data_IF_943788572857
#
_entry.id   IF_943788572857
#
_cell.length_a   1.000
_cell.length_b   1.000
_cell.length_c   1.000
_cell.angle_alpha   90.00
_cell.angle_beta   90.00
_cell.angle_gamma   90.00
#
_symmetry.space_group_name_H-M   'P 1'
#
loop_
_entity.id
_entity.type
_entity.pdbx_description
1 polymer ?
#
# COMPACT_ATOMS: atom_id res chain seq x y z
N UNK A 1 -0.89 4.77 -20.96
CA UNK A 1 0.70 3.83 -20.31
C UNK A 1 0.64 3.07 -19.11
N UNK A 2 0.53 2.27 -18.89
CA UNK A 2 0.73 1.37 -17.80
C UNK A 2 2.55 1.01 -17.02
N UNK A 3 2.61 1.35 -15.65
CA UNK A 3 3.83 0.86 -14.86
C UNK A 3 3.36 0.13 -13.49
N UNK A 4 4.10 -1.01 -13.57
CA UNK A 4 4.04 -1.48 -12.29
C UNK A 4 5.08 -1.59 -10.68
N UNK A 5 5.31 -1.40 -9.89
CA UNK A 5 6.35 -1.17 -9.43
C UNK A 5 5.98 -2.53 -7.77
N UNK A 6 6.83 -3.57 -7.86
CA UNK A 6 6.84 -3.95 -6.48
C UNK A 6 7.69 -4.34 -4.96
N UNK A 7 7.11 -3.86 -3.84
CA UNK A 7 7.89 -3.64 -2.83
C UNK A 7 8.07 -4.59 -2.02
N UNK A 8 8.27 -5.14 -1.12
CA UNK A 8 8.48 -5.91 0.26
C UNK A 8 9.11 -5.27 1.63
N UNK A 9 8.32 -5.30 2.63
CA UNK A 9 9.23 -5.18 4.00
C UNK A 9 9.78 -6.78 4.31
N UNK A 10 10.94 -6.93 4.40
CA UNK A 10 11.86 -7.21 5.04
C UNK A 10 12.51 -7.03 6.45
N UNK A 11 11.87 -7.80 7.19
CA UNK A 11 11.55 -7.76 8.89
C UNK A 11 12.26 -8.91 9.51
N UNK A 12 13.39 -8.93 10.39
CA UNK A 12 14.10 -10.22 11.74
C UNK A 12 14.33 -9.42 12.11
N UNK A 13 13.47 -9.87 13.75
CA UNK A 13 14.26 -9.04 15.07
C UNK A 13 14.98 -7.58 15.31
N UNK A 14 14.01 -6.73 15.17
CA UNK A 14 14.54 -5.44 15.68
C UNK A 14 13.80 -4.73 14.80
N UNK A 15 14.38 -2.68 15.00
CA UNK A 15 13.40 -2.03 14.65
C UNK A 15 14.71 -1.44 13.92
N UNK A 16 14.59 -1.53 12.38
CA UNK A 16 15.56 -0.55 11.88
C UNK A 16 14.80 0.16 11.32
N UNK A 17 15.53 1.78 10.82
CA UNK A 17 14.90 2.68 10.01
C UNK A 17 14.87 2.03 8.98
N UNK A 18 13.02 2.70 8.06
CA UNK A 18 12.39 2.01 7.22
C UNK A 18 13.28 3.07 5.87
N UNK A 19 14.06 2.98 5.48
CA UNK A 19 14.98 3.89 3.73
C UNK A 19 13.65 3.37 3.07
N UNK A 20 13.14 4.70 3.06
CA UNK A 20 12.03 4.66 1.44
C UNK A 20 12.91 5.71 0.47
N UNK A 21 13.50 4.84 -0.17
CA UNK A 21 14.75 5.56 -1.28
C UNK A 21 14.51 6.22 -2.22
N UNK A 22 13.58 6.62 -2.69
CA UNK A 22 12.84 7.38 -3.60
C UNK A 22 11.63 8.47 -3.48
N UNK A 23 11.46 9.60 -3.33
CA UNK A 23 10.21 10.33 -2.92
C UNK A 23 9.50 10.65 -4.27
N UNK A 24 10.16 10.29 -5.29
CA UNK A 24 9.19 10.68 -6.88
C UNK A 24 8.43 9.69 -7.20
N UNK A 25 7.33 9.99 -7.29
CA UNK A 25 5.98 8.83 -7.99
C UNK A 25 5.23 8.58 -6.61
N UNK A 26 4.59 7.32 -7.09
CA UNK A 26 3.93 6.64 -5.84
C UNK A 26 4.72 5.95 -4.85
N UNK A 27 4.48 6.26 -3.97
CA UNK A 27 4.87 5.63 -2.41
C UNK A 27 3.28 5.29 -1.36
N UNK A 28 3.97 4.52 -1.14
CA UNK A 28 3.34 3.57 -0.23
C UNK A 28 3.93 3.98 1.45
N UNK A 29 3.69 4.49 2.38
CA UNK A 29 4.25 4.47 3.79
C UNK A 29 3.81 4.12 4.78
N UNK A 30 4.15 2.85 5.27
CA UNK A 30 3.83 2.52 6.62
C UNK A 30 3.97 3.19 7.81
N UNK A 31 2.56 3.56 8.35
CA UNK A 31 3.13 4.49 9.95
C UNK A 31 3.41 4.30 10.69
N UNK A 32 3.40 2.70 10.80
CA UNK A 32 4.53 2.03 11.82
C UNK A 32 5.72 1.10 11.32
N UNK A 33 6.04 0.31 12.31
CA UNK A 33 7.60 -0.06 11.78
C UNK A 33 6.65 -1.64 11.64
N UNK A 34 7.32 -2.25 10.63
CA UNK A 34 6.47 -3.82 10.21
C UNK A 34 6.71 -4.43 11.54
N UNK A 35 7.48 -4.59 12.19
CA UNK A 35 7.57 -5.30 13.40
C UNK A 35 6.87 -5.17 14.08
N UNK A 36 5.96 -4.02 14.16
CA UNK A 36 4.82 -4.23 15.18
C UNK A 36 3.46 -4.26 14.61
N UNK A 37 2.86 -4.75 13.44
CA UNK A 37 1.90 -5.06 13.10
C UNK A 37 1.77 -5.91 13.82
N UNK A 38 0.51 -5.74 14.12
CA UNK A 38 -0.55 -7.05 14.97
C UNK A 38 -2.36 -7.19 14.64
N UNK A 39 -2.02 -8.51 14.79
CA UNK A 39 -3.67 -9.08 14.53
C UNK A 39 -4.76 -7.89 15.38
N UNK A 40 -6.00 -7.71 15.19
CA UNK A 40 -6.54 -6.54 15.85
C UNK A 40 -6.23 -5.66 16.39
N UNK A 41 -5.30 -4.96 15.75
CA UNK A 41 -4.92 -3.25 15.61
C UNK A 41 -5.14 -2.75 14.70
N UNK A 42 -5.43 -1.74 14.46
CA UNK A 42 -5.19 -0.64 13.40
C UNK A 42 -3.87 -0.34 12.98
N UNK A 43 -3.78 -0.81 11.53
CA UNK A 43 -2.36 -0.26 10.59
C UNK A 43 -3.07 0.91 9.32
N UNK A 44 -2.01 1.58 9.62
CA UNK A 44 -2.25 3.00 8.24
C UNK A 44 -0.94 3.16 7.51
N UNK A 45 -1.65 3.44 6.40
CA UNK A 45 -0.52 4.05 5.04
C UNK A 45 -1.01 5.15 4.68
N UNK A 46 0.06 5.91 4.72
CA UNK A 46 0.47 6.90 4.08
C UNK A 46 0.37 7.09 2.19
N UNK A 47 -0.21 7.41 1.39
CA UNK A 47 -0.04 6.96 0.13
C UNK A 47 0.30 8.45 -0.56
N UNK A 48 1.40 8.90 -0.93
CA UNK A 48 1.89 9.91 -1.55
C UNK A 48 2.58 9.75 -3.42
N UNK A 49 2.13 10.74 -4.15
CA UNK A 49 2.94 10.94 -5.39
C UNK A 49 3.75 12.26 -4.87
N UNK A 50 5.23 12.04 -5.66
CA UNK A 50 6.41 12.85 -5.50
C UNK A 50 6.00 14.10 -4.19
N UNK A 51 5.48 13.00 -3.06
CA UNK A 51 5.89 13.68 -1.89
C UNK A 51 4.62 14.32 -1.20
N UNK A 52 3.30 14.60 -2.18
CA UNK A 52 2.31 14.86 -1.64
C UNK A 52 1.12 13.91 -1.77
N UNK A 53 0.41 13.83 -0.54
CA UNK A 53 -0.70 13.07 -0.49
C UNK A 53 -1.47 12.93 -1.41
N UNK A 54 -2.31 11.51 -1.97
CA UNK A 54 -3.09 11.68 -2.90
C UNK A 54 -4.29 11.00 -2.61
N UNK A 55 -5.19 11.67 -1.83
CA UNK A 55 -6.52 11.07 -2.38
C UNK A 55 -7.11 10.12 -3.02
N UNK A 56 -6.97 10.48 -4.23
CA UNK A 56 -7.78 9.80 -5.14
C UNK A 56 -7.82 8.68 -5.04
N UNK A 57 -5.97 7.90 -4.76
CA UNK A 57 -5.69 6.58 -4.99
C UNK A 57 -6.81 5.76 -4.73
N UNK A 58 -6.83 4.51 -5.88
CA UNK A 58 -7.51 3.15 -5.17
C UNK A 58 -6.74 2.35 -4.50
N UNK A 59 -7.09 1.86 -3.11
CA UNK A 59 -6.49 1.02 -2.87
C UNK A 59 -7.26 -0.49 -2.35
N UNK A 60 -6.18 -1.51 -2.07
CA UNK A 60 -6.68 -2.81 -2.05
C UNK A 60 -6.01 -3.39 -1.15
N UNK A 61 -6.74 -3.93 0.33
CA UNK A 61 -5.79 -5.42 0.64
C UNK A 61 -6.27 -6.73 0.24
N UNK A 62 -5.19 -7.33 0.54
CA UNK A 62 -5.60 -8.81 -0.02
C UNK A 62 -4.51 -9.82 1.40
N UNK A 63 -5.44 -10.86 1.78
CA UNK A 63 -4.41 -11.95 2.71
C UNK A 63 -3.99 -12.71 1.86
N UNK A 64 -2.65 -13.06 2.03
CA UNK A 64 -1.98 -14.16 0.93
C UNK A 64 -2.40 -15.70 1.74
N UNK A 65 -2.93 -15.94 3.08
CA UNK A 65 -2.88 -16.76 3.76
C UNK A 65 -4.12 -17.87 3.22
N UNK A 66 -4.46 -17.85 2.00
CA UNK A 66 -5.05 -18.94 1.73
C UNK A 66 -5.09 -20.60 1.67
N UNK A 67 -3.83 -20.96 2.17
CA UNK A 67 -3.37 -22.09 2.61
C UNK A 67 -3.57 -22.53 4.03
N UNK A 68 -3.43 -21.47 4.85
CA UNK A 68 -3.85 -21.70 6.54
C UNK A 68 -5.43 -20.93 6.59
N UNK A 69 -5.78 -20.00 6.26
CA UNK A 69 -7.36 -19.54 6.32
C UNK A 69 -8.36 -19.80 5.08
N UNK A 70 -9.71 -20.42 5.39
CA UNK A 70 -10.67 -20.10 4.28
C UNK A 70 -10.95 -18.95 3.64
N UNK A 71 -10.58 -17.76 4.38
CA UNK A 71 -10.41 -16.48 3.96
C UNK A 71 -10.12 -16.09 3.27
N UNK A 72 -10.95 -15.65 2.04
CA UNK A 72 -10.10 -14.83 0.53
C UNK A 72 -10.09 -13.08 0.49
N UNK A 73 -11.31 -12.61 1.60
CA UNK A 73 -11.72 -11.47 1.09
C UNK A 73 -10.48 -10.39 1.10
N UNK A 74 -10.89 -9.38 -0.07
CA UNK A 74 -10.50 -8.52 -0.69
C UNK A 74 -10.90 -7.03 0.40
N UNK A 75 -10.32 -6.13 0.65
CA UNK A 75 -11.20 -5.41 1.21
C UNK A 75 -10.61 -4.27 0.21
N UNK A 76 -11.22 -3.30 -0.32
CA UNK A 76 -11.57 -2.47 -1.32
C UNK A 76 -11.34 -1.13 -0.84
N UNK A 77 -10.42 0.12 -0.73
CA UNK A 77 -11.47 1.02 -0.11
C UNK A 77 -10.96 2.38 -1.18
N UNK A 78 -11.42 3.22 -1.82
CA UNK A 78 -11.61 4.58 -2.42
C UNK A 78 -11.08 5.51 -1.46
N UNK A 79 -10.16 6.10 -1.63
CA UNK A 79 -9.91 7.57 -0.96
C UNK A 79 -10.38 8.49 -0.81
N UNK A 80 -10.79 9.56 -0.10
CA UNK A 80 -11.57 10.42 0.15
C UNK A 80 -10.44 11.74 -0.15
N UNK A 81 -10.88 13.20 -0.53
CA UNK A 81 -10.09 13.70 -0.36
C UNK A 81 -9.95 14.35 0.85
N UNK A 82 -10.64 14.49 1.97
CA UNK A 82 -10.52 14.74 3.19
C UNK A 82 -9.60 13.65 4.44
N UNK A 83 -9.11 12.02 3.47
CA UNK A 83 -8.42 11.55 3.90
C UNK A 83 -6.74 11.92 4.20
N UNK A 84 -6.97 13.00 3.14
CA UNK A 84 -5.20 13.24 2.71
C UNK A 84 -4.13 12.15 2.51
N UNK A 85 -5.14 11.27 1.98
CA UNK A 85 -3.72 10.22 1.24
C UNK A 85 -3.93 8.92 2.63
N UNK A 86 -4.82 8.73 4.15
CA UNK A 86 -4.05 8.17 4.67
C UNK A 86 -5.53 6.97 4.75
N UNK A 87 -4.93 6.03 4.36
CA UNK A 87 -5.56 4.31 4.55
C UNK A 87 -5.53 4.04 5.60
N UNK A 88 -6.65 3.05 6.27
CA UNK A 88 -6.39 2.67 8.14
C UNK A 88 -6.95 1.40 7.81
N UNK A 89 -6.62 -0.07 8.23
CA UNK A 89 -7.31 -1.14 8.35
C UNK A 89 -6.93 -1.74 9.69
N UNK A 90 -7.72 -2.88 10.12
CA UNK A 90 -8.09 -3.65 11.30
C UNK A 90 -7.97 -5.17 10.49
N UNK A 91 -7.28 -5.93 10.12
CA UNK A 91 -7.03 -7.17 9.87
C UNK A 91 -6.80 -7.83 11.43
N UNK A 92 -8.00 -8.91 10.99
CA UNK A 92 -7.76 -9.48 12.11
C UNK A 92 -7.28 -10.96 12.71
N UNK A 93 -6.42 -11.59 11.28
CA UNK A 93 -5.88 -12.52 11.12
C UNK A 93 -4.39 -12.33 11.07
N UNK A 94 -3.23 -12.93 11.39
CA UNK A 94 -1.95 -12.83 11.29
C UNK A 94 -1.68 -13.89 10.00
N UNK A 95 -0.87 -13.67 9.29
CA UNK A 95 0.11 -13.67 8.23
C UNK A 95 0.65 -12.73 7.21
N UNK A 96 0.76 -13.36 5.74
CA UNK A 96 1.08 -12.26 4.96
C UNK A 96 -0.35 -11.47 4.35
N UNK A 97 0.32 -10.44 4.17
CA UNK A 97 -0.45 -9.56 3.52
C UNK A 97 -0.12 -8.77 2.18
N UNK A 98 -1.06 -8.60 1.05
CA UNK A 98 -0.55 -8.19 -0.29
C UNK A 98 -1.64 -6.56 -0.44
N UNK A 99 -0.90 -5.69 -0.24
CA UNK A 99 -1.53 -4.22 -0.48
C UNK A 99 -1.09 -3.74 -2.28
N UNK A 100 -2.23 -3.32 -2.70
CA UNK A 100 -2.29 -2.99 -4.07
C UNK A 100 -2.41 -1.52 -4.30
N UNK A 101 -1.77 -0.26 -4.32
CA UNK A 101 -2.56 0.64 -4.83
C UNK A 101 -1.85 1.23 -6.57
N UNK A 102 -3.55 1.73 -6.83
CA UNK A 102 -3.72 2.22 -8.14
C UNK A 102 -3.65 3.41 -8.59
N UNK A 103 -2.63 4.39 -8.75
CA UNK A 103 -3.28 6.16 -9.23
C UNK A 103 -2.79 6.14 -11.03
N UNK A 104 -3.88 6.80 -10.88
CA UNK A 104 -3.76 7.91 -12.54
C UNK A 104 -2.94 9.23 -12.54
N UNK A 105 -1.92 9.19 -13.75
CA UNK A 105 -2.18 10.43 -13.71
C UNK A 105 -1.80 11.01 -15.02
N UNK A 106 -2.37 12.29 -15.45
CA UNK A 106 -2.54 13.05 -16.93
C UNK A 106 -0.74 13.18 -17.51
N UNK A 107 -1.03 12.82 -18.54
CA UNK A 107 0.53 13.14 -19.17
C UNK A 107 -0.13 13.99 -20.18
N UNK A 108 0.69 15.22 -20.08
CA UNK A 108 1.19 16.44 -20.46
C UNK A 108 1.65 16.04 -21.49
N UNK A 109 1.23 16.34 -23.15
CA UNK A 109 2.07 16.43 -24.13
C UNK A 109 2.65 14.68 -25.03
N UNK A 110 1.61 13.83 -24.39
CA UNK A 110 1.62 12.71 -25.22
C UNK A 110 0.69 12.31 -26.13
N UNK A 111 1.26 11.89 -27.50
CA UNK A 111 0.32 11.58 -28.30
C UNK A 111 -0.23 10.55 -28.49
N UNK A 112 0.16 9.57 -27.50
CA UNK A 112 0.01 8.01 -27.76
C UNK A 112 -1.59 7.79 -26.42
N UNK A 113 -0.78 8.49 -25.23
CA UNK A 113 -1.82 8.21 -24.04
C UNK A 113 -2.06 9.35 -23.51
N UNK A 114 -3.56 9.62 -23.12
CA UNK A 114 -3.82 10.65 -21.89
C UNK A 114 -3.49 10.48 -20.47
N UNK A 115 -3.15 9.31 -20.12
CA UNK A 115 -3.14 8.93 -18.64
C UNK A 115 -1.73 7.36 -18.88
N UNK A 116 -1.26 7.84 -17.82
CA UNK A 116 -0.74 6.78 -17.08
C UNK A 116 -1.19 6.33 -16.17
N UNK A 117 -1.32 5.17 -15.64
CA UNK A 117 -1.88 3.77 -14.63
C UNK A 117 -0.77 3.44 -14.03
N UNK A 118 -0.31 3.79 -12.53
CA UNK A 118 0.44 3.09 -11.90
C UNK A 118 0.14 2.10 -10.88
N UNK A 119 0.26 1.27 -10.72
CA UNK A 119 0.11 0.29 -9.76
C UNK A 119 1.39 -0.02 -8.97
N UNK A 120 1.23 -0.04 -7.64
CA UNK A 120 2.18 -0.31 -6.40
C UNK A 120 1.56 -1.15 -5.83
N UNK A 121 2.58 -2.36 -5.39
CA UNK A 121 2.13 -3.45 -4.43
C UNK A 121 2.92 -3.05 -3.75
N UNK A 122 2.48 -3.58 -2.65
CA UNK A 122 3.72 -4.26 -1.14
C UNK A 122 2.87 -4.89 -0.30
N UNK A 123 3.90 -5.91 -0.17
CA UNK A 123 4.04 -7.24 0.61
C UNK A 123 4.55 -6.88 2.11
N UNK A 124 3.50 -7.26 3.35
CA UNK A 124 4.18 -7.07 4.30
C UNK A 124 3.56 -8.62 5.47
N UNK A 125 4.21 -8.44 6.47
CA UNK A 125 3.32 -10.19 7.61
C UNK A 125 3.02 -9.46 8.49
N UNK A 126 1.39 -9.65 9.41
CA UNK A 126 1.07 -9.54 10.69
C UNK A 126 1.24 -10.95 11.35
N UNK A 127 1.75 -10.33 12.75
CA UNK A 127 2.47 -11.24 13.83
C UNK A 127 0.63 -11.42 14.77
N UNK A 128 0.42 -12.29 15.72
CA UNK A 128 -0.14 -12.26 16.82
C UNK A 128 0.45 -11.39 17.56
#
# INVERSE_FOLDING_TARGET
>A
EKQIITETYVSYNGFSDIEQNDSNGLQIVLMQHPNKLRAGEKLSFKITYSGKPIPEAEVALKTLNKFYYQDSDKVEIELEPKDKGLVTFEPTLPGRYLLGVEYEVELKDNKMADFRSIEKFLTFEITQ
#
